data_IF_151800964201
#
_entry.id   IF_151800964201
#
_cell.length_a   1.000
_cell.length_b   1.000
_cell.length_c   1.000
_cell.angle_alpha   90.00
_cell.angle_beta   90.00
_cell.angle_gamma   90.00
#
_symmetry.space_group_name_H-M   'P 1'
#
loop_
_entity.id
_entity.type
_entity.pdbx_description
1 polymer ?
#
# COMPACT_ATOMS: atom_id res chain seq x y z
N UNK A 1 -2.03 -6.01 11.14
CA UNK A 1 -2.15 -5.60 9.62
C UNK A 1 -1.60 -4.35 9.37
N UNK A 2 -1.18 -3.74 8.16
CA UNK A 2 -0.36 -2.61 8.17
C UNK A 2 -0.72 -1.72 7.03
N UNK A 3 -1.28 -0.78 7.24
CA UNK A 3 -1.61 0.73 6.48
C UNK A 3 -1.07 1.19 6.25
N UNK A 4 -0.98 1.32 4.68
CA UNK A 4 0.01 2.33 4.08
C UNK A 4 -0.46 3.38 3.00
N UNK A 5 0.03 5.03 2.75
CA UNK A 5 -0.65 5.77 2.33
C UNK A 5 0.43 5.87 1.37
N UNK A 6 0.80 5.53 -0.47
CA UNK A 6 1.82 5.74 -0.91
C UNK A 6 1.51 7.22 -1.95
N UNK A 7 2.42 7.68 -1.50
CA UNK A 7 2.97 9.07 -2.50
C UNK A 7 3.08 8.86 -3.34
N UNK A 8 2.88 9.50 -4.65
CA UNK A 8 3.21 10.08 -6.31
C UNK A 8 4.57 8.96 -6.58
N UNK A 9 5.91 9.52 -5.84
CA UNK A 9 6.73 8.79 -5.71
C UNK A 9 6.97 6.56 -5.59
N UNK A 10 6.02 6.56 -5.32
CA UNK A 10 5.75 5.40 -5.22
C UNK A 10 5.25 4.35 -7.43
N UNK A 11 4.92 5.65 -8.02
CA UNK A 11 4.15 5.59 -8.79
C UNK A 11 4.82 6.17 -10.34
N UNK A 12 5.30 7.26 -10.29
CA UNK A 12 6.05 8.28 -11.30
C UNK A 12 7.47 8.60 -10.72
N UNK A 13 8.21 8.69 -12.15
CA UNK A 13 10.14 9.03 -11.78
C UNK A 13 9.94 10.66 -11.19
N UNK A 14 10.03 10.44 -10.12
CA UNK A 14 10.60 12.12 -9.21
C UNK A 14 11.66 12.06 -9.16
N UNK A 15 12.68 11.57 -10.07
CA UNK A 15 14.44 12.01 -10.08
C UNK A 15 15.10 11.60 -8.83
N UNK A 16 14.54 11.87 -7.52
CA UNK A 16 15.50 11.89 -6.14
C UNK A 16 15.68 10.40 -5.73
N UNK A 17 15.05 9.37 -6.18
CA UNK A 17 14.67 7.93 -5.95
C UNK A 17 14.40 7.42 -6.74
N UNK A 18 14.78 6.53 -7.33
CA UNK A 18 14.70 5.76 -8.38
C UNK A 18 12.98 4.89 -8.36
N UNK A 19 12.26 4.77 -9.51
CA UNK A 19 11.64 4.30 -9.59
C UNK A 19 11.77 2.48 -9.73
N UNK A 20 12.47 2.45 -9.99
CA UNK A 20 12.66 0.98 -9.76
C UNK A 20 13.34 0.90 -8.85
N UNK A 21 14.09 0.96 -7.43
CA UNK A 21 14.63 0.59 -6.42
C UNK A 21 13.11 0.82 -5.45
N UNK A 22 12.20 1.76 -5.83
CA UNK A 22 11.08 1.69 -4.90
C UNK A 22 9.66 1.03 -5.38
N UNK A 23 9.84 0.22 -6.67
CA UNK A 23 8.85 -0.78 -7.11
C UNK A 23 9.53 -2.13 -6.08
N UNK A 24 11.23 -2.16 -6.58
CA UNK A 24 12.31 -3.18 -5.64
C UNK A 24 11.06 -3.31 -4.34
N UNK A 25 11.87 -2.38 -3.67
CA UNK A 25 11.83 -2.69 -2.19
C UNK A 25 10.14 -2.35 -1.59
N UNK A 26 8.97 -2.12 -2.39
CA UNK A 26 7.81 -2.25 -2.41
C UNK A 26 6.98 -3.83 -2.60
N UNK A 27 7.71 -4.13 -3.56
CA UNK A 27 7.72 -6.16 -3.83
C UNK A 27 7.99 -6.76 -3.07
N UNK A 28 8.75 -6.34 -2.09
CA UNK A 28 9.88 -6.96 -1.32
C UNK A 28 9.01 -6.66 0.56
N UNK A 29 8.24 -5.58 0.24
CA UNK A 29 7.10 -5.54 1.73
C UNK A 29 6.36 -6.50 1.46
N UNK A 30 5.59 -6.27 0.01
CA UNK A 30 4.66 -7.37 -0.15
C UNK A 30 4.61 -8.67 -0.09
N UNK A 31 6.06 -9.15 -0.67
CA UNK A 31 5.83 -10.92 -0.31
C UNK A 31 6.54 -11.28 1.46
N UNK A 32 7.00 -9.97 2.16
CA UNK A 32 7.42 -9.97 3.42
C UNK A 32 6.00 -9.75 4.18
N UNK A 33 4.91 -9.36 3.91
CA UNK A 33 3.56 -9.17 4.46
C UNK A 33 2.88 -10.74 3.89
N UNK A 34 3.02 -11.07 3.04
CA UNK A 34 1.96 -12.12 2.95
C UNK A 34 2.63 -13.41 3.17
N UNK A 35 4.27 -13.44 3.30
CA UNK A 35 4.44 -14.75 4.03
C UNK A 35 4.38 -14.86 5.58
N UNK A 36 4.11 -13.76 6.16
CA UNK A 36 3.86 -13.34 7.81
C UNK A 36 2.47 -13.55 7.64
N UNK A 37 1.28 -13.51 6.82
CA UNK A 37 0.03 -13.01 7.03
C UNK A 37 -0.51 -12.51 7.63
N UNK A 38 0.33 -10.84 6.72
CA UNK A 38 -0.05 -9.63 7.66
C UNK A 38 -0.85 -8.84 6.74
N UNK A 39 -2.32 -8.32 6.86
CA UNK A 39 -2.99 -7.56 6.18
C UNK A 39 -2.31 -6.72 5.44
N UNK A 40 -2.29 -6.61 4.13
CA UNK A 40 -1.46 -5.29 3.53
C UNK A 40 -2.63 -4.65 3.19
N UNK A 41 -2.74 -3.52 3.68
CA UNK A 41 -3.84 -2.32 2.67
C UNK A 41 -2.72 -0.89 2.06
N UNK A 42 -2.70 -0.83 0.78
CA UNK A 42 -2.06 0.40 0.22
C UNK A 42 -3.13 1.24 -0.27
N UNK A 43 -3.35 2.44 -0.01
CA UNK A 43 -3.82 3.70 -0.60
C UNK A 43 -2.92 4.36 -1.41
N UNK A 44 -3.35 4.77 -2.86
CA UNK A 44 -2.74 5.51 -3.50
C UNK A 44 -2.64 7.09 -3.29
N UNK A 45 -1.61 7.82 -3.81
CA UNK A 45 -1.88 9.13 -3.46
C UNK A 45 -3.14 9.89 -4.33
N UNK A 46 -3.68 9.48 -5.03
CA UNK A 46 -4.65 9.99 -6.20
C UNK A 46 -5.88 8.89 -5.89
N UNK A 47 -5.66 8.02 -4.67
CA UNK A 47 -7.34 7.47 -4.65
C UNK A 47 -8.33 8.73 -3.81
N UNK A 48 -9.75 8.36 -4.11
CA UNK A 48 -10.45 8.95 -3.30
C UNK A 48 -9.65 8.09 -1.33
N UNK A 49 -9.58 8.83 -0.66
CA UNK A 49 -9.13 8.64 0.84
C UNK A 49 -10.23 7.97 1.61
N UNK A 50 -11.58 8.31 1.48
CA UNK A 50 -13.06 8.51 2.31
C UNK A 50 -13.25 6.88 1.84
N UNK A 51 -13.34 6.91 0.35
CA UNK A 51 -13.46 5.90 -0.07
C UNK A 51 -12.90 4.54 0.18
N UNK A 52 -11.39 4.76 -0.24
CA UNK A 52 -10.58 3.91 0.54
C UNK A 52 -10.58 2.83 2.07
N UNK A 53 -10.82 4.20 2.75
CA UNK A 53 -11.15 4.00 4.59
C UNK A 53 -11.99 3.02 4.58
N UNK A 54 -13.50 3.34 3.77
CA UNK A 54 -14.73 2.99 3.88
C UNK A 54 -14.60 1.46 3.67
N UNK A 55 -13.90 1.09 2.08
CA UNK A 55 -13.82 -0.32 2.36
C UNK A 55 -12.38 -0.73 2.90
N UNK A 56 -11.61 -0.67 3.37
CA UNK A 56 -10.57 -1.15 4.16
C UNK A 56 -11.65 -1.42 5.81
N UNK A 57 -12.32 -0.50 6.37
CA UNK A 57 -12.90 -0.59 7.40
C UNK A 57 -14.45 -1.85 7.37
N UNK A 58 -14.87 -1.98 6.33
CA UNK A 58 -16.16 -3.12 5.85
C UNK A 58 -14.81 -4.31 6.06
N UNK A 59 -14.30 -4.79 5.33
CA UNK A 59 -13.20 -5.98 5.06
C UNK A 59 -12.80 -6.24 7.05
N UNK A 60 -12.42 -5.45 7.40
CA UNK A 60 -11.76 -5.73 9.07
C UNK A 60 -13.14 -5.95 9.74
N UNK A 61 -14.08 -5.34 9.68
CA UNK A 61 -15.40 -5.72 9.96
C UNK A 61 -16.12 -6.97 10.16
N UNK A 62 -16.03 -7.47 8.46
CA UNK A 62 -16.97 -8.86 7.81
C UNK A 62 -15.75 -9.95 8.45
N UNK A 63 -14.25 -9.55 8.45
CA UNK A 63 -13.57 -11.07 9.50
C UNK A 63 -13.87 -10.95 10.85
N UNK A 64 -14.63 -10.16 11.75
CA UNK A 64 -14.93 -9.90 13.48
C UNK A 64 -15.66 -11.31 12.92
#
# INVERSE_FOLDING_TARGET
>A
MLVEYQGAQHYIDCGLFGLYQRQYSDAMKRDYCEAKQIMLYEIRYDDDLNSSLNVMLEEINKRK
#
